data_IF_102803161282
#
_entry.id   IF_102803161282
#
_cell.length_a   1.000
_cell.length_b   1.000
_cell.length_c   1.000
_cell.angle_alpha   90.00
_cell.angle_beta   90.00
_cell.angle_gamma   90.00
#
_symmetry.space_group_name_H-M   'P 1'
#
loop_
_entity.id
_entity.type
_entity.pdbx_description
1 polymer ?
#
# COMPACT_ATOMS: atom_id res chain seq x y z
N UNK A 1 -4.48 17.82 -6.52
CA UNK A 1 -5.56 17.93 -5.82
C UNK A 1 -6.41 16.95 -7.03
N UNK A 2 -7.68 15.63 -6.44
CA UNK A 2 -8.25 15.29 -7.32
C UNK A 2 -9.08 16.01 -8.68
N UNK A 3 -9.16 15.85 -9.97
CA UNK A 3 -9.51 16.55 -11.06
C UNK A 3 -11.22 16.35 -10.97
N UNK A 4 -11.94 14.97 -10.19
CA UNK A 4 -13.14 14.94 -10.04
C UNK A 4 -13.56 13.39 -8.67
N UNK A 5 -15.16 13.58 -9.10
CA UNK A 5 -15.49 12.33 -8.00
C UNK A 5 -15.78 13.25 -6.52
N UNK A 6 -15.72 11.92 -5.37
CA UNK A 6 -16.06 12.00 -4.15
C UNK A 6 -14.78 10.76 -3.54
N UNK A 7 -14.36 11.68 -2.40
CA UNK A 7 -13.52 11.15 -1.33
C UNK A 7 -14.16 10.85 0.20
N UNK A 8 -14.11 9.69 0.58
CA UNK A 8 -14.75 9.97 1.98
C UNK A 8 -14.10 9.06 2.63
N UNK A 9 -13.80 9.37 4.01
CA UNK A 9 -12.96 8.44 5.09
C UNK A 9 -13.71 8.07 6.25
N UNK A 10 -14.29 6.81 6.74
CA UNK A 10 -15.47 6.81 7.83
C UNK A 10 -16.55 7.12 7.69
N UNK A 11 -16.70 7.13 6.60
CA UNK A 11 -18.08 7.78 6.45
C UNK A 11 -18.25 9.06 5.75
N UNK A 12 -17.20 10.03 6.37
CA UNK A 12 -17.30 11.62 6.33
C UNK A 12 -16.71 11.80 4.75
N UNK A 13 -17.47 12.66 4.39
CA UNK A 13 -17.34 13.54 3.26
C UNK A 13 -15.84 14.38 3.30
N UNK A 14 -14.76 14.35 2.54
CA UNK A 14 -13.53 15.09 2.79
C UNK A 14 -13.48 15.40 1.28
N UNK A 15 -14.08 15.50 0.18
CA UNK A 15 -13.73 15.92 -0.85
C UNK A 15 -14.86 15.67 -1.84
N UNK A 16 -15.15 17.03 -2.45
CA UNK A 16 -16.42 16.58 -3.63
C UNK A 16 -16.12 17.52 -4.70
N UNK A 17 -15.70 17.30 -5.91
CA UNK A 17 -15.66 18.30 -6.83
C UNK A 17 -16.45 19.01 -7.28
N UNK A 18 -17.63 18.39 -7.49
CA UNK A 18 -18.90 19.42 -7.89
C UNK A 18 -19.64 19.89 -7.31
N UNK A 19 -19.56 19.83 -5.77
CA UNK A 19 -20.14 20.52 -4.62
C UNK A 19 -18.70 21.97 -4.07
N UNK A 20 -17.86 21.43 -4.71
CA UNK A 20 -16.58 22.86 -4.48
C UNK A 20 -15.95 21.61 -2.75
N UNK A 21 -16.55 20.84 -2.00
CA UNK A 21 -16.12 21.03 -1.01
C UNK A 21 -14.91 20.21 -0.30
N UNK A 22 -14.35 20.85 0.35
CA UNK A 22 -12.49 20.51 0.30
C UNK A 22 -12.51 20.89 2.20
N UNK A 23 -12.07 19.64 3.08
CA UNK A 23 -12.17 19.69 4.03
C UNK A 23 -10.81 20.20 4.95
N UNK A 24 -10.74 20.65 6.05
CA UNK A 24 -9.40 20.87 6.76
C UNK A 24 -8.82 19.38 6.86
N UNK A 25 -7.55 19.18 6.27
CA UNK A 25 -7.24 17.87 6.09
C UNK A 25 -6.38 17.46 7.90
N UNK A 26 -5.86 18.86 8.52
CA UNK A 26 -5.14 18.62 9.86
C UNK A 26 -5.87 17.56 10.63
N UNK A 27 -6.88 17.37 11.28
CA UNK A 27 -7.52 16.13 11.92
C UNK A 27 -7.36 14.61 11.47
N UNK A 28 -7.67 14.62 10.11
CA UNK A 28 -7.73 13.70 8.90
C UNK A 28 -5.85 12.95 8.69
N UNK A 29 -5.25 13.96 8.78
CA UNK A 29 -3.78 13.59 8.73
C UNK A 29 -3.06 12.89 9.55
N UNK A 30 -3.59 12.57 11.01
CA UNK A 30 -3.45 11.75 12.03
C UNK A 30 -3.93 10.67 11.89
N UNK A 31 -4.98 10.01 11.41
CA UNK A 31 -5.55 9.38 11.21
C UNK A 31 -5.43 8.63 9.81
N UNK A 32 -4.79 8.69 8.87
CA UNK A 32 -4.23 8.76 7.97
C UNK A 32 -2.76 9.00 7.75
N UNK A 33 -1.87 8.14 7.34
CA UNK A 33 -0.44 8.42 7.34
C UNK A 33 -0.27 7.48 6.15
N UNK A 34 1.09 8.18 4.97
CA UNK A 34 1.46 7.84 4.56
C UNK A 34 3.16 6.92 4.29
N UNK A 35 3.34 5.82 3.81
CA UNK A 35 4.82 5.30 3.85
C UNK A 35 5.19 5.24 2.19
N UNK A 36 6.42 6.33 2.17
CA UNK A 36 6.85 6.65 0.55
C UNK A 36 7.51 5.73 0.20
N UNK A 37 8.04 5.26 -1.26
CA UNK A 37 8.08 4.38 -1.93
C UNK A 37 10.19 4.82 -1.92
N UNK A 38 10.05 6.21 -1.90
CA UNK A 38 11.67 6.10 -1.51
C UNK A 38 12.00 6.16 0.22
N UNK A 39 12.29 5.79 0.81
CA UNK A 39 13.02 6.55 2.05
C UNK A 39 13.91 6.71 1.98
N UNK A 40 15.02 7.35 1.42
CA UNK A 40 16.15 8.45 1.35
C UNK A 40 15.66 9.82 1.12
N UNK A 41 14.36 9.55 -0.05
CA UNK A 41 13.79 11.14 -0.39
C UNK A 41 12.79 11.80 0.46
N UNK A 42 12.48 10.71 1.30
CA UNK A 42 11.15 10.82 2.18
C UNK A 42 12.10 11.21 3.31
N UNK A 43 12.84 11.21 3.93
CA UNK A 43 13.33 11.79 5.41
C UNK A 43 14.65 12.89 5.11
N UNK A 44 14.19 13.85 5.81
CA UNK A 44 15.43 14.90 6.00
C UNK A 44 16.58 14.53 6.41
N UNK A 45 17.54 14.64 5.63
CA UNK A 45 19.09 14.47 5.93
C UNK A 45 19.55 15.11 7.13
N UNK A 46 18.88 16.18 7.45
CA UNK A 46 20.04 17.25 8.43
C UNK A 46 19.04 17.06 9.84
N UNK A 47 17.87 15.96 9.83
CA UNK A 47 16.99 15.61 11.30
C UNK A 47 17.92 14.35 11.67
N UNK A 48 17.68 13.90 13.06
CA UNK A 48 18.09 13.00 13.88
C UNK A 48 16.93 11.69 13.71
N UNK A 49 17.24 10.68 13.26
CA UNK A 49 15.99 9.43 13.77
C UNK A 49 15.09 9.72 14.69
N UNK A 50 15.22 10.23 16.02
CA UNK A 50 14.32 10.75 16.74
C UNK A 50 13.35 12.01 16.56
N UNK A 51 14.05 13.16 15.90
CA UNK A 51 13.31 14.14 15.54
C UNK A 51 12.32 13.94 14.09
N UNK A 52 12.77 13.03 12.70
CA UNK A 52 12.30 12.43 12.12
C UNK A 52 10.68 11.81 12.86
N UNK A 53 10.91 11.13 13.46
CA UNK A 53 9.62 10.29 14.07
C UNK A 53 9.10 11.25 14.93
N UNK A 54 9.50 11.95 15.63
CA UNK A 54 8.78 12.30 17.14
C UNK A 54 8.37 13.95 16.74
N UNK A 55 8.30 14.34 15.17
CA UNK A 55 7.66 15.19 14.06
C UNK A 55 6.09 15.19 14.46
N UNK A 56 5.50 14.46 14.28
CA UNK A 56 3.95 14.20 14.54
C UNK A 56 3.76 14.16 15.63
N UNK A 57 4.35 13.71 17.10
CA UNK A 57 4.06 14.37 18.58
C UNK A 57 4.10 15.50 18.68
N UNK A 58 5.06 16.41 17.81
CA UNK A 58 5.28 17.84 18.08
C UNK A 58 4.28 18.01 17.37
N UNK A 59 3.85 18.41 16.14
CA UNK A 59 2.91 18.68 15.42
C UNK A 59 1.37 18.73 16.06
N UNK A 60 0.62 17.66 16.77
CA UNK A 60 -0.03 17.47 16.97
C UNK A 60 -0.30 17.40 18.54
N UNK A 61 0.74 17.60 19.80
CA UNK A 61 0.95 18.04 21.07
C UNK A 61 0.63 16.14 21.46
N UNK A 62 1.14 15.45 21.27
CA UNK A 62 1.01 13.83 21.37
C UNK A 62 1.89 13.67 22.85
N UNK A 63 2.74 14.72 23.08
CA UNK A 63 3.63 14.20 24.34
C UNK A 63 2.92 15.36 25.82
N UNK A 64 3.47 14.74 26.46
CA UNK A 64 2.88 15.47 27.86
C UNK A 64 4.29 16.27 28.59
N UNK A 65 5.34 15.52 28.13
CA UNK A 65 6.78 16.18 28.44
C UNK A 65 8.02 15.56 27.64
N UNK A 66 8.96 16.35 27.33
CA UNK A 66 9.88 15.69 26.63
C UNK A 66 10.38 14.17 26.95
N UNK A 67 10.21 13.75 28.42
CA UNK A 67 10.31 12.83 28.91
C UNK A 67 9.60 11.14 27.84
N UNK A 68 8.07 11.81 28.20
CA UNK A 68 7.22 10.85 27.44
C UNK A 68 7.29 11.03 25.81
N UNK A 69 7.72 12.35 25.43
CA UNK A 69 8.01 11.59 23.86
C UNK A 69 9.01 11.04 23.66
N UNK A 70 10.36 11.29 24.30
CA UNK A 70 11.67 10.23 23.94
C UNK A 70 11.01 8.88 24.20
N UNK A 71 10.16 8.93 25.62
CA UNK A 71 10.03 7.29 25.69
C UNK A 71 8.86 6.59 24.83
N UNK A 72 8.10 7.37 23.73
CA UNK A 72 7.42 7.10 22.62
C UNK A 72 7.75 7.06 21.49
N UNK A 73 9.13 7.53 21.09
CA UNK A 73 10.15 7.17 20.33
C UNK A 73 10.90 6.25 20.17
N UNK A 74 11.59 6.03 21.83
CA UNK A 74 12.28 4.50 21.79
C UNK A 74 11.31 3.35 21.44
N UNK A 75 10.16 3.53 22.44
CA UNK A 75 9.43 2.56 22.11
C UNK A 75 8.79 1.92 20.90
N UNK A 76 9.13 2.85 20.30
CA UNK A 76 8.63 2.75 18.59
C UNK A 76 9.86 2.20 17.85
N UNK A 77 10.74 3.25 18.10
CA UNK A 77 12.01 2.50 17.29
C UNK A 77 12.66 0.99 17.60
N UNK A 78 12.31 0.65 19.11
CA UNK A 78 12.49 -0.98 18.93
C UNK A 78 11.31 -1.55 18.53
N UNK A 79 10.18 -1.43 18.40
CA UNK A 79 9.30 -2.17 17.88
C UNK A 79 9.10 -2.70 16.55
N UNK A 80 9.73 -1.55 15.70
CA UNK A 80 10.32 -1.65 14.45
C UNK A 80 11.61 -2.23 14.18
N UNK A 81 12.22 -2.95 15.52
CA UNK A 81 13.33 -3.34 14.87
C UNK A 81 14.55 -2.79 15.09
N UNK A 82 14.45 -1.06 15.31
CA UNK A 82 15.55 -0.65 15.87
C UNK A 82 16.14 -0.08 17.33
N UNK A 83 17.63 -0.17 17.71
CA UNK A 83 18.04 0.33 18.72
C UNK A 83 17.56 1.43 19.25
N UNK A 84 17.60 1.85 20.63
CA UNK A 84 17.06 3.06 21.22
C UNK A 84 18.35 4.08 20.66
N UNK A 85 19.31 3.71 20.83
CA UNK A 85 20.38 4.45 20.20
C UNK A 85 20.78 5.19 18.75
N UNK A 86 19.53 4.35 17.80
CA UNK A 86 19.52 4.90 16.82
C UNK A 86 18.36 6.55 16.39
N UNK A 87 17.92 6.77 17.20
CA UNK A 87 17.46 8.24 17.89
C UNK A 87 18.30 9.23 17.67
N UNK A 88 19.76 8.97 18.29
CA UNK A 88 20.40 10.15 18.38
C UNK A 88 21.30 10.44 16.54
N UNK A 89 20.67 9.31 15.67
CA UNK A 89 21.71 9.22 14.48
C UNK A 89 21.10 9.95 13.67
N UNK A 90 21.51 10.41 12.01
CA UNK A 90 20.99 10.91 11.03
C UNK A 90 20.75 9.37 10.00
N UNK A 91 19.52 10.15 9.30
CA UNK A 91 19.37 8.74 8.81
C UNK A 91 20.01 8.49 6.97
N UNK A 92 21.25 9.05 6.95
CA UNK A 92 22.66 8.59 6.23
C UNK A 92 23.22 7.33 6.43
N UNK A 93 23.51 6.89 7.90
CA UNK A 93 24.56 6.53 8.32
C UNK A 93 23.14 5.08 8.70
N UNK A 94 22.24 5.01 7.96
CA UNK A 94 21.18 3.33 8.06
C UNK A 94 21.30 3.08 6.82
N UNK A 95 21.24 1.42 6.81
CA UNK A 95 20.67 1.01 4.95
C UNK A 95 19.32 1.16 4.75
N UNK A 96 19.02 0.78 3.61
CA UNK A 96 18.29 1.08 2.78
C UNK A 96 16.90 0.62 3.79
N UNK A 97 17.18 -0.82 4.17
CA UNK A 97 16.35 -1.06 4.88
C UNK A 97 15.55 -0.62 6.46
N UNK A 98 16.73 -0.69 7.01
CA UNK A 98 16.76 0.63 8.44
C UNK A 98 15.47 2.04 7.74
N UNK A 99 16.36 2.40 7.32
CA UNK A 99 15.55 3.74 6.29
C UNK A 99 14.06 3.66 6.47
N UNK A 100 13.77 2.53 5.61
CA UNK A 100 12.63 1.94 5.61
C UNK A 100 11.59 1.54 7.05
N UNK A 101 12.09 1.50 7.93
CA UNK A 101 11.63 0.79 9.43
C UNK A 101 11.46 2.26 9.96
N UNK A 102 12.40 3.40 9.70
CA UNK A 102 12.54 4.42 10.21
C UNK A 102 11.14 5.33 9.85
N UNK A 103 11.11 4.87 8.34
CA UNK A 103 9.51 5.82 7.67
C UNK A 103 8.25 5.26 8.12
N UNK A 104 8.30 3.76 8.58
CA UNK A 104 7.15 3.29 9.13
C UNK A 104 7.13 3.43 10.42
N UNK A 105 8.17 3.89 11.25
CA UNK A 105 7.91 4.48 12.77
C UNK A 105 7.55 5.77 12.76
N UNK A 106 8.06 6.68 11.60
CA UNK A 106 7.47 7.84 11.58
C UNK A 106 5.60 8.33 11.23
N UNK A 107 5.24 7.03 10.78
CA UNK A 107 3.66 6.31 9.81
C UNK A 107 2.89 6.21 11.56
N UNK A 108 4.11 5.28 11.92
CA UNK A 108 3.26 4.75 13.42
C UNK A 108 2.52 5.45 14.69
N UNK A 109 4.05 6.28 14.77
CA UNK A 109 3.56 7.19 16.06
C UNK A 109 2.18 7.82 16.36
N UNK A 110 1.81 8.68 15.34
CA UNK A 110 0.50 8.81 15.18
C UNK A 110 -0.93 8.26 15.46
N UNK A 111 -0.24 6.67 15.71
CA UNK A 111 -1.34 5.84 16.04
C UNK A 111 -2.52 5.65 14.95
N UNK A 112 -2.07 5.69 13.44
CA UNK A 112 -3.20 5.57 11.96
C UNK A 112 -4.20 4.55 12.46
N UNK A 113 -5.50 5.56 11.98
CA UNK A 113 -6.06 3.53 11.49
C UNK A 113 -6.37 3.36 10.18
N UNK A 114 -5.32 4.20 9.24
CA UNK A 114 -5.29 3.77 7.71
C UNK A 114 -3.33 3.97 7.50
N UNK A 115 -3.06 3.56 6.89
CA UNK A 115 -1.65 3.93 6.30
C UNK A 115 -1.48 3.19 5.02
N UNK A 116 -1.50 4.09 4.18
CA UNK A 116 -1.05 4.36 2.62
C UNK A 116 0.47 3.87 2.50
N UNK A 117 0.87 2.31 2.01
CA UNK A 117 2.29 2.18 1.60
C UNK A 117 2.36 2.00 0.46
N UNK A 118 3.13 2.91 -0.34
CA UNK A 118 3.36 3.22 -2.00
C UNK A 118 4.45 2.69 -2.12
N UNK A 119 4.63 1.50 -2.51
CA UNK A 119 5.48 0.64 -3.01
C UNK A 119 6.93 0.72 -2.51
N UNK A 120 6.14 0.68 -0.92
CA UNK A 120 7.26 0.74 0.42
C UNK A 120 8.31 0.20 -0.01
N UNK A 121 8.21 -0.89 -0.37
CA UNK A 121 9.38 -2.22 -0.28
C UNK A 121 10.04 -2.39 -1.48
N UNK A 122 9.83 -2.17 -2.62
CA UNK A 122 10.29 -2.54 -3.76
C UNK A 122 11.84 -2.10 -3.93
N UNK A 123 12.27 -1.42 -3.09
CA UNK A 123 13.75 -1.11 -3.39
C UNK A 123 14.59 -1.64 -2.51
N UNK A 124 13.73 -2.72 -1.51
CA UNK A 124 14.45 -3.72 -0.44
C UNK A 124 14.90 -5.08 -1.20
N UNK A 125 15.98 -5.38 -0.71
CA UNK A 125 16.37 -6.96 -0.98
C UNK A 125 15.13 -8.10 -0.16
N UNK A 126 15.29 -8.93 -1.28
CA UNK A 126 13.81 -9.96 -1.01
C UNK A 126 13.52 -10.15 0.76
N UNK A 127 14.83 -10.49 0.92
CA UNK A 127 15.03 -10.99 2.82
C UNK A 127 14.62 -9.79 3.69
N UNK A 128 15.04 -8.64 2.88
CA UNK A 128 14.56 -7.46 3.94
C UNK A 128 13.08 -6.81 3.79
N UNK A 129 12.40 -6.85 2.72
CA UNK A 129 10.77 -7.48 2.01
C UNK A 129 10.33 -7.72 3.04
N UNK A 130 10.54 -9.47 3.17
CA UNK A 130 9.58 -10.11 3.99
C UNK A 130 9.72 -9.72 5.57
N UNK A 131 10.55 -9.37 5.99
CA UNK A 131 11.18 -9.04 7.17
C UNK A 131 9.64 -7.48 7.75
N UNK A 132 9.94 -6.59 6.91
CA UNK A 132 9.09 -5.21 6.69
C UNK A 132 7.42 -5.64 6.47
N UNK A 133 7.48 -6.69 5.67
CA UNK A 133 6.36 -6.95 5.37
C UNK A 133 5.55 -8.11 7.06
N UNK A 134 6.27 -8.69 7.56
CA UNK A 134 5.95 -9.62 8.69
C UNK A 134 5.93 -8.42 9.79
N UNK A 135 6.16 -7.26 9.60
CA UNK A 135 6.26 -6.39 11.02
C UNK A 135 4.78 -5.63 10.41
N UNK A 136 4.58 -5.41 9.26
CA UNK A 136 3.54 -4.46 9.38
C UNK A 136 2.41 -5.50 9.32
N UNK A 137 2.61 -6.78 9.55
CA UNK A 137 1.21 -7.72 9.26
C UNK A 137 1.14 -7.98 11.22
N UNK A 138 2.25 -8.26 11.88
CA UNK A 138 2.23 -7.95 13.30
C UNK A 138 1.68 -6.37 13.80
N UNK A 139 2.00 -5.72 13.02
CA UNK A 139 1.54 -4.44 13.47
C UNK A 139 0.13 -3.93 13.40
N UNK A 140 -0.24 -4.79 12.12
CA UNK A 140 -1.97 -4.46 12.12
C UNK A 140 -2.64 -5.36 12.40
N UNK A 141 -2.23 -6.55 13.47
CA UNK A 141 -2.91 -7.57 14.01
C UNK A 141 -3.01 -6.58 15.62
N UNK A 142 -1.98 -6.33 16.09
CA UNK A 142 -2.10 -5.85 17.17
C UNK A 142 -3.03 -4.37 17.13
N UNK A 143 -2.67 -3.50 16.57
CA UNK A 143 -3.67 -1.97 16.47
C UNK A 143 -4.61 -1.97 15.54
N UNK A 144 -4.86 -3.17 14.92
CA UNK A 144 -6.33 -2.92 14.04
C UNK A 144 -6.09 -1.67 12.37
N UNK A 145 -4.68 -1.26 12.50
CA UNK A 145 -4.29 -0.30 11.32
C UNK A 145 -4.91 -0.99 9.99
N UNK A 146 -5.79 -0.33 9.22
CA UNK A 146 -5.84 -0.72 7.91
C UNK A 146 -4.30 -0.49 6.80
N UNK A 147 -4.46 -1.19 5.91
CA UNK A 147 -3.15 -1.13 4.87
C UNK A 147 -4.20 -0.82 3.69
N UNK A 148 -3.93 0.51 2.64
CA UNK A 148 -4.11 0.38 1.34
C UNK A 148 -2.44 0.19 0.65
N UNK A 149 -1.97 -0.85 0.18
CA UNK A 149 -0.67 -1.47 0.19
C UNK A 149 -1.10 -1.22 -1.30
N UNK A 150 -0.20 -0.67 -1.95
CA UNK A 150 -0.11 -0.52 -3.39
C UNK A 150 1.47 -1.08 -3.66
N UNK A 151 1.82 -1.80 -4.76
CA UNK A 151 2.95 -2.58 -4.84
C UNK A 151 2.63 -3.69 -6.81
N UNK A 152 3.44 -3.63 -7.14
CA UNK A 152 3.88 -4.10 -8.44
C UNK A 152 4.22 -5.72 -8.27
N UNK A 153 4.93 -6.44 -6.85
CA UNK A 153 5.44 -7.61 -6.51
C UNK A 153 3.47 -8.36 -6.14
N UNK A 154 3.42 -9.04 -6.96
CA UNK A 154 2.26 -10.18 -6.98
C UNK A 154 1.84 -11.19 -5.76
N UNK A 155 3.36 -11.45 -5.34
CA UNK A 155 3.95 -12.68 -4.27
C UNK A 155 3.67 -12.29 -3.18
N UNK A 156 3.91 -10.75 -3.33
CA UNK A 156 4.06 -9.90 -1.68
C UNK A 156 2.47 -9.48 -1.44
N UNK A 157 1.40 -9.34 -2.42
CA UNK A 157 0.49 -8.58 -2.80
C UNK A 157 -0.72 -10.21 -1.87
N UNK A 158 -0.35 -11.21 -2.58
CA UNK A 158 -0.70 -12.36 -2.36
C UNK A 158 -0.34 -12.63 -0.69
N UNK A 159 0.19 -12.24 -0.33
CA UNK A 159 0.61 -12.64 0.93
C UNK A 159 -0.29 -11.66 2.03
N UNK A 160 0.11 -10.52 1.65
CA UNK A 160 -0.14 -9.32 2.82
C UNK A 160 -1.35 -8.83 2.51
N UNK A 161 -2.20 -8.92 1.45
CA UNK A 161 -3.28 -8.28 1.16
C UNK A 161 -4.68 -9.38 1.57
N UNK A 162 -5.77 -9.06 1.90
CA UNK A 162 -7.05 -9.72 2.23
C UNK A 162 -7.88 -9.42 0.73
N UNK A 163 -7.86 -8.25 0.35
CA UNK A 163 -8.86 -7.68 -1.01
C UNK A 163 -7.68 -7.07 -1.95
N UNK A 164 -7.96 -7.74 -3.09
CA UNK A 164 -7.16 -7.22 -4.26
C UNK A 164 -7.93 -5.66 -4.73
N UNK A 165 -7.58 -4.77 -5.46
CA UNK A 165 -7.81 -4.39 -6.96
C UNK A 165 -6.77 -4.12 -8.01
N UNK A 166 -7.04 -4.47 -9.23
CA UNK A 166 -6.01 -4.34 -9.99
C UNK A 166 -6.60 -2.92 -11.18
N UNK A 167 -5.19 -2.21 -11.34
CA UNK A 167 -5.32 -1.05 -11.75
C UNK A 167 -4.46 -1.06 -13.09
N UNK A 168 -5.06 -0.49 -13.73
CA UNK A 168 -4.43 -0.34 -15.25
C UNK A 168 -4.43 0.92 -15.95
N UNK A 169 -3.58 1.70 -16.41
CA UNK A 169 -3.92 3.02 -17.11
C UNK A 169 -5.11 4.16 -16.38
N UNK A 170 -4.89 4.24 -15.09
CA UNK A 170 -5.48 4.67 -14.68
C UNK A 170 -6.89 3.85 -14.69
N UNK A 171 -7.53 2.76 -14.54
CA UNK A 171 -8.51 2.60 -14.89
C UNK A 171 -8.61 1.05 -13.25
N UNK A 172 -9.65 0.96 -12.55
CA UNK A 172 -9.76 -0.22 -11.53
C UNK A 172 -10.90 -1.21 -12.79
N UNK A 173 -10.13 -2.08 -13.10
CA UNK A 173 -10.47 -3.48 -13.94
C UNK A 173 -11.24 -4.54 -13.25
N UNK A 174 -10.34 -4.92 -11.81
CA UNK A 174 -11.31 -5.55 -11.33
C UNK A 174 -10.69 -5.49 -9.69
N UNK A 175 -12.17 -6.43 -9.09
CA UNK A 175 -11.67 -6.35 -7.59
C UNK A 175 -12.01 -7.74 -6.68
N UNK A 176 -11.81 -8.04 -5.93
CA UNK A 176 -12.02 -8.93 -5.11
C UNK A 176 -11.29 -9.21 -3.91
N UNK A 177 -11.94 -10.56 -3.48
CA UNK A 177 -10.75 -11.34 -2.38
C UNK A 177 -9.19 -11.53 -3.18
N UNK A 178 -8.17 -11.76 -1.59
CA UNK A 178 -6.89 -12.56 -2.78
C UNK A 178 -7.46 -13.54 -3.38
N UNK A 179 -8.08 -14.35 -2.78
CA UNK A 179 -8.63 -15.89 -3.23
C UNK A 179 -8.90 -15.84 -4.41
N UNK A 180 -10.52 -14.89 -4.55
CA UNK A 180 -11.27 -14.73 -5.74
C UNK A 180 -10.41 -14.12 -7.25
N UNK A 181 -9.43 -13.10 -6.94
CA UNK A 181 -8.59 -12.73 -7.94
C UNK A 181 -7.80 -13.50 -8.03
N UNK A 182 -6.91 -14.58 -7.51
CA UNK A 182 -5.60 -15.22 -7.77
C UNK A 182 -6.32 -16.42 -8.13
N UNK A 183 -7.46 -16.91 -8.27
CA UNK A 183 -8.20 -18.60 -8.45
C UNK A 183 -8.83 -17.97 -9.28
N UNK A 184 -9.79 -17.06 -9.53
CA UNK A 184 -10.65 -16.83 -10.86
C UNK A 184 -10.14 -15.68 -11.32
N UNK A 185 -9.22 -15.27 -12.01
CA UNK A 185 -9.01 -14.16 -12.55
C UNK A 185 -10.04 -13.91 -13.74
N UNK A 186 -10.97 -12.98 -13.67
CA UNK A 186 -11.36 -12.87 -15.42
C UNK A 186 -10.80 -11.82 -16.34
N UNK A 187 -10.27 -10.38 -16.06
CA UNK A 187 -10.33 -9.53 -16.55
C UNK A 187 -8.57 -9.95 -17.81
N UNK A 188 -8.45 -10.40 -18.55
CA UNK A 188 -7.18 -10.68 -19.88
C UNK A 188 -5.81 -9.99 -19.01
N UNK A 189 -6.06 -8.43 -18.38
CA UNK A 189 -4.60 -8.13 -18.29
C UNK A 189 -4.41 -8.93 -16.58
N UNK A 190 -5.51 -9.15 -15.90
CA UNK A 190 -4.91 -9.93 -14.88
C UNK A 190 -4.38 -10.95 -14.90
N UNK A 191 -4.96 -12.04 -15.82
CA UNK A 191 -4.57 -12.96 -16.29
C UNK A 191 -3.69 -12.81 -16.70
N UNK A 192 -2.95 -12.33 -17.38
CA UNK A 192 -1.46 -11.84 -17.90
C UNK A 192 -0.67 -11.39 -16.78
N UNK A 193 -0.91 -10.60 -15.53
CA UNK A 193 -0.33 -10.75 -14.31
C UNK A 193 0.22 -11.80 -13.89
N UNK A 194 -1.14 -12.39 -13.78
CA UNK A 194 -1.11 -13.66 -12.67
C UNK A 194 0.33 -14.93 -13.32
N UNK A 195 -0.49 -14.57 -14.55
CA UNK A 195 0.70 -15.64 -15.66
C UNK A 195 1.86 -15.33 -15.55
N UNK A 196 2.58 -14.17 -15.35
CA UNK A 196 3.76 -13.82 -15.11
C UNK A 196 4.54 -13.91 -13.47
N UNK A 197 3.45 -14.43 -12.48
CA UNK A 197 3.94 -14.96 -11.33
C UNK A 197 5.04 -16.23 -11.41
N UNK A 198 6.51 -16.36 -10.83
CA UNK A 198 7.04 -17.21 -11.58
C UNK A 198 6.66 -18.49 -10.62
N UNK A 199 7.11 -20.17 -11.16
CA UNK A 199 6.49 -21.30 -10.44
C UNK A 199 7.73 -22.05 -9.31
N UNK A 200 7.35 -21.90 -8.58
CA UNK A 200 8.83 -22.72 -7.63
C UNK A 200 9.31 -24.17 -7.98
N UNK A 201 8.54 -24.32 -8.55
CA UNK A 201 9.13 -25.61 -9.85
C UNK A 201 9.60 -25.03 -11.04
N UNK A 202 11.68 -25.80 -11.33
CA UNK A 202 11.89 -24.82 -12.48
C UNK A 202 11.61 -25.41 -13.94
N UNK A 203 10.52 -26.99 -13.96
CA UNK A 203 10.64 -28.11 -14.29
C UNK A 203 9.59 -27.44 -15.28
N UNK A 204 8.70 -26.91 -14.12
CA UNK A 204 7.08 -26.55 -14.81
C UNK A 204 7.39 -25.18 -15.45
N UNK A 205 8.10 -24.46 -14.38
CA UNK A 205 8.65 -22.87 -15.06
C UNK A 205 9.02 -22.96 -16.62
N UNK A 206 9.64 -24.06 -17.21
CA UNK A 206 10.35 -23.82 -18.20
C UNK A 206 9.75 -24.32 -19.61
N UNK A 207 8.39 -25.01 -18.96
CA UNK A 207 7.22 -25.32 -19.96
C UNK A 207 6.10 -24.37 -20.55
N UNK A 208 5.96 -23.32 -19.29
CA UNK A 208 4.94 -22.21 -18.69
C UNK A 208 5.08 -21.41 -20.12
N UNK A 209 4.02 -20.96 -20.42
CA UNK A 209 3.45 -19.88 -21.44
C UNK A 209 3.49 -18.65 -20.43
N UNK A 210 3.62 -17.48 -20.80
CA UNK A 210 3.08 -16.60 -19.92
C UNK A 210 1.96 -16.08 -21.05
N UNK A 211 0.89 -15.40 -20.55
CA UNK A 211 -0.09 -14.56 -21.45
C UNK A 211 0.41 -13.67 -21.68
N UNK A 212 0.48 -12.76 -22.81
CA UNK A 212 0.61 -11.23 -22.77
C UNK A 212 -0.88 -10.89 -22.87
N UNK A 213 -0.73 -9.38 -22.58
CA UNK A 213 -1.55 -8.53 -22.80
C UNK A 213 -1.27 -7.18 -23.11
N UNK A 214 -1.46 -6.58 -24.14
CA UNK A 214 -1.32 -5.49 -24.40
C UNK A 214 -2.53 -4.51 -25.16
N UNK A 215 -2.87 -3.64 -24.12
CA UNK A 215 -4.05 -2.90 -24.53
C UNK A 215 -4.26 -2.25 -25.91
N UNK A 216 -3.01 -1.95 -26.64
CA UNK A 216 -3.26 -1.13 -27.77
C UNK A 216 -3.62 -2.12 -28.91
N UNK A 217 -3.50 -3.48 -28.86
CA UNK A 217 -4.11 -4.73 -29.45
C UNK A 217 -5.29 -5.37 -29.24
N UNK A 218 -5.72 -5.13 -28.04
CA UNK A 218 -6.48 -5.45 -27.37
C UNK A 218 -8.05 -5.78 -28.10
N UNK A 219 -8.35 -4.15 -28.90
CA UNK A 219 -9.50 -4.25 -28.71
C UNK A 219 -10.66 -3.75 -27.50
N UNK A 220 -9.86 -3.92 -26.27
CA UNK A 220 -10.62 -3.39 -24.95
C UNK A 220 -10.86 -1.93 -24.93
N UNK A 221 -11.56 -1.35 -24.40
CA UNK A 221 -11.90 -0.14 -24.54
C UNK A 221 -12.31 0.25 -22.90
N UNK A 222 -11.47 0.75 -22.23
CA UNK A 222 -11.97 0.65 -20.78
C UNK A 222 -12.91 2.24 -20.80
N UNK A 223 -13.31 3.15 -21.36
CA UNK A 223 -14.00 3.87 -21.37
C UNK A 223 -15.46 3.32 -20.86
N UNK A 224 -15.73 2.45 -21.96
CA UNK A 224 -17.12 1.44 -22.20
C UNK A 224 -17.61 0.87 -21.18
N UNK A 225 -16.28 0.32 -20.36
CA UNK A 225 -16.82 -1.22 -19.68
C UNK A 225 -17.62 -0.26 -17.92
N UNK A 226 -18.60 -1.29 -17.64
CA UNK A 226 -19.09 -1.06 -16.65
C UNK A 226 -18.68 -2.40 -15.45
N UNK A 227 -19.11 -1.78 -14.24
CA UNK A 227 -19.01 -2.93 -12.88
C UNK A 227 -19.59 -4.11 -13.39
N UNK A 228 -19.31 -5.55 -13.36
CA UNK A 228 -20.44 -6.31 -13.51
C UNK A 228 -19.80 -7.16 -12.01
N UNK A 229 -20.80 -7.98 -11.51
CA UNK A 229 -20.47 -8.84 -10.38
C UNK A 229 -20.41 -10.48 -10.74
N UNK A 230 -19.10 -10.66 -10.16
CA UNK A 230 -19.08 -12.33 -10.75
C UNK A 230 -19.72 -13.43 -9.67
N UNK A 231 -18.85 -13.03 -8.49
CA UNK A 231 -19.51 -14.26 -7.52
C UNK A 231 -18.97 -13.39 -6.18
N UNK A 232 -19.21 -13.97 -5.28
CA UNK A 232 -18.76 -13.01 -4.07
C UNK A 232 -18.60 -11.25 -3.64
N UNK A 233 -17.41 -10.89 -3.37
CA UNK A 233 -17.04 -9.85 -3.52
C UNK A 233 -16.12 -9.30 -4.77
N UNK A 234 -16.08 -10.53 -6.03
CA UNK A 234 -15.51 -10.33 -6.99
C UNK A 234 -16.23 -9.37 -8.07
N UNK A 235 -16.13 -8.56 -8.70
CA UNK A 235 -15.97 -7.85 -10.14
C UNK A 235 -14.99 -7.16 -10.81
N UNK A 236 -15.76 -6.79 -11.72
CA UNK A 236 -14.96 -7.04 -13.49
C UNK A 236 -15.40 -5.54 -13.77
N UNK A 237 -14.47 -4.67 -14.44
CA UNK A 237 -15.23 -3.44 -15.29
C UNK A 237 -14.76 -4.15 -17.01
N UNK A 238 -16.37 -4.34 -17.37
CA UNK A 238 -16.24 -4.61 -18.67
C UNK A 238 -17.00 -3.92 -19.36
N UNK A 239 -17.26 -4.36 -20.99
CA UNK A 239 -19.16 -4.64 -21.40
C UNK A 239 -19.57 -5.84 -21.43
N UNK A 240 -20.98 -5.71 -20.95
CA UNK A 240 -21.72 -7.17 -21.55
C UNK A 240 -21.15 -8.18 -22.40
N UNK A 241 -21.04 -7.59 -23.39
CA UNK A 241 -20.26 -8.70 -24.38
C UNK A 241 -19.03 -9.41 -23.72
N UNK A 242 -17.85 -8.86 -23.50
CA UNK A 242 -16.60 -9.41 -22.69
C UNK A 242 -17.10 -9.98 -21.47
N UNK A 243 -18.28 -9.70 -20.69
CA UNK A 243 -18.25 -10.21 -19.35
C UNK A 243 -19.09 -11.79 -20.38
N UNK A 244 -19.81 -11.44 -21.20
CA UNK A 244 -20.45 -13.18 -21.54
C UNK A 244 -19.35 -14.27 -21.95
N UNK A 245 -18.09 -13.20 -22.62
CA UNK A 245 -16.91 -13.93 -23.18
C UNK A 245 -15.76 -14.54 -22.20
N UNK A 246 -15.77 -13.87 -21.18
CA UNK A 246 -14.76 -14.16 -20.55
C UNK A 246 -15.31 -14.78 -19.12
N UNK A 247 -16.22 -15.21 -18.92
CA UNK A 247 -16.60 -15.46 -17.74
C UNK A 247 -17.57 -17.24 -18.45
N UNK A 248 -17.11 -17.80 -19.47
CA UNK A 248 -17.96 -18.98 -20.08
C UNK A 248 -16.94 -19.76 -19.54
#
# INVERSE_FOLDING_TARGET
EPTGGKIYYDGNLLFDKDNKIAVDMLPYRRRMQIVFQDPYASLDPRMTIGDIVGEGIDIHHLAENEKDRHDKIIALLERVGLNSEHANRYCHEFSGGQRQRVGIARALIMNPKLIIADECISALDVSIQAQVVNLMKDIQQETGTAYLFIAHDLSMVKYISDRIGVLHLGHLLETGTTEEIFEHPIHPYTRSLLSAIPLPNPVVEKRRVAETYDYATSGIDYSKGTRHHVEGSHYVKCTDAEFAQWCR
#
